data_IF_754168594449
#
_entry.id   IF_754168594449
#
_cell.length_a   1.000
_cell.length_b   1.000
_cell.length_c   1.000
_cell.angle_alpha   90.00
_cell.angle_beta   90.00
_cell.angle_gamma   90.00
#
_symmetry.space_group_name_H-M   'P 1'
#
loop_
_entity.id
_entity.type
_entity.pdbx_description
1 polymer ?
#
# COMPACT_ATOMS: atom_id res chain seq x y z
N UNK A 1 13.19 -13.57 34.71
CA UNK A 1 13.22 -14.28 34.07
C UNK A 1 11.82 -13.87 33.03
N UNK A 2 11.46 -14.98 31.89
CA UNK A 2 10.64 -14.57 31.11
C UNK A 2 9.10 -14.98 31.90
N UNK A 3 8.38 -14.00 32.10
CA UNK A 3 6.93 -14.27 32.46
C UNK A 3 6.02 -15.78 31.93
N UNK A 4 5.62 -16.04 32.89
CA UNK A 4 4.30 -17.65 32.40
C UNK A 4 3.60 -16.95 31.31
N UNK A 5 2.96 -15.75 31.67
CA UNK A 5 1.82 -15.53 30.67
C UNK A 5 2.48 -15.52 29.14
N UNK A 6 4.10 -15.03 29.03
CA UNK A 6 4.66 -14.76 27.72
C UNK A 6 4.72 -16.52 27.44
N UNK A 7 5.30 -17.28 27.88
CA UNK A 7 5.14 -18.59 27.73
C UNK A 7 3.80 -19.34 27.42
N UNK A 8 3.00 -19.03 27.84
CA UNK A 8 1.48 -19.64 27.56
C UNK A 8 1.14 -19.34 26.52
N UNK A 9 1.39 -17.72 25.87
CA UNK A 9 1.18 -17.06 24.76
C UNK A 9 1.65 -17.69 23.63
N UNK A 10 3.25 -18.03 23.93
CA UNK A 10 4.18 -19.26 23.10
C UNK A 10 3.20 -20.29 22.56
N UNK A 11 2.80 -20.88 23.55
CA UNK A 11 2.72 -21.85 23.17
C UNK A 11 0.99 -22.51 22.75
N UNK A 12 0.21 -21.35 22.81
CA UNK A 12 -0.98 -20.97 21.85
C UNK A 12 -1.11 -20.66 20.68
N UNK A 13 0.08 -20.43 20.48
CA UNK A 13 0.74 -19.63 18.99
C UNK A 13 1.42 -20.32 18.52
N UNK A 14 1.90 -22.04 18.76
CA UNK A 14 3.39 -22.59 18.66
C UNK A 14 3.14 -22.63 17.41
N UNK A 15 1.68 -23.56 16.43
CA UNK A 15 1.78 -24.19 15.17
C UNK A 15 1.64 -22.43 14.19
N UNK A 16 1.54 -21.33 14.75
CA UNK A 16 1.45 -20.18 13.62
C UNK A 16 2.83 -19.96 13.71
N UNK A 17 3.70 -20.38 14.62
CA UNK A 17 5.00 -20.21 14.72
C UNK A 17 5.82 -21.04 13.54
N UNK A 18 5.41 -22.02 14.00
CA UNK A 18 6.24 -23.40 13.02
C UNK A 18 5.80 -23.67 11.52
N UNK A 19 4.58 -23.28 11.43
CA UNK A 19 4.00 -23.05 9.83
C UNK A 19 4.32 -22.24 8.94
N UNK A 20 5.19 -21.18 9.43
CA UNK A 20 4.73 -19.78 8.85
C UNK A 20 6.23 -19.58 7.46
N UNK A 21 6.39 -19.56 6.32
CA UNK A 21 7.36 -19.76 5.30
C UNK A 21 7.49 -18.21 5.69
N UNK A 22 7.74 -17.21 6.16
CA UNK A 22 7.72 -16.02 6.42
C UNK A 22 9.40 -15.62 6.23
N UNK A 23 10.01 -14.70 5.45
CA UNK A 23 11.58 -14.42 5.66
C UNK A 23 11.62 -14.20 6.96
N UNK A 24 12.65 -14.77 7.34
CA UNK A 24 13.17 -15.00 8.54
C UNK A 24 13.76 -13.78 9.31
N UNK A 25 13.66 -12.82 8.47
CA UNK A 25 14.50 -11.24 8.92
C UNK A 25 12.98 -10.34 9.51
N UNK A 26 11.91 -10.80 9.19
CA UNK A 26 10.78 -10.44 10.17
C UNK A 26 10.79 -10.68 11.42
N UNK A 27 11.10 -9.42 12.42
CA UNK A 27 11.01 -10.00 13.94
C UNK A 27 9.17 -10.81 14.46
N UNK A 28 8.38 -10.43 13.81
CA UNK A 28 7.10 -10.38 13.99
C UNK A 28 6.36 -10.99 12.86
N UNK A 29 5.25 -11.82 13.73
CA UNK A 29 4.25 -12.41 12.30
C UNK A 29 3.61 -11.81 11.33
N UNK A 30 3.78 -10.20 11.04
CA UNK A 30 3.05 -9.37 10.25
C UNK A 30 1.66 -8.44 10.27
N UNK A 31 1.57 -9.01 11.44
CA UNK A 31 -0.02 -9.17 12.20
C UNK A 31 0.02 -8.42 13.41
N UNK A 32 1.02 -7.37 14.01
CA UNK A 32 0.84 -7.32 15.46
C UNK A 32 0.45 -5.98 15.81
N UNK A 33 -0.29 -5.43 14.62
CA UNK A 33 -0.39 -4.16 14.92
C UNK A 33 -2.17 -4.32 14.38
N UNK A 34 -2.96 -3.26 15.18
CA UNK A 34 -4.36 -3.32 15.08
C UNK A 34 -4.94 -2.38 13.44
N UNK A 35 -5.08 -3.63 13.29
CA UNK A 35 -6.17 -3.24 11.94
C UNK A 35 -7.02 -2.31 12.29
N UNK A 36 -6.85 -0.85 11.70
CA UNK A 36 -7.65 0.06 11.40
C UNK A 36 -8.66 -0.32 10.25
N UNK A 37 -9.78 -0.69 10.72
CA UNK A 37 -10.57 -1.85 9.35
C UNK A 37 -11.44 -0.70 8.75
N UNK A 38 -10.66 -0.09 7.88
CA UNK A 38 -11.70 1.66 7.08
C UNK A 38 -12.68 0.72 6.55
N UNK A 39 -13.59 0.63 6.87
CA UNK A 39 -14.75 0.08 5.78
C UNK A 39 -14.64 0.02 4.36
N UNK A 40 -14.41 1.46 4.28
CA UNK A 40 -13.94 1.94 2.69
C UNK A 40 -12.68 1.73 2.34
N UNK A 41 -11.78 0.63 2.81
CA UNK A 41 -10.72 0.67 2.33
C UNK A 41 -10.66 0.22 0.60
N UNK A 42 -11.30 -0.43 -0.17
CA UNK A 42 -11.02 -0.95 -1.16
C UNK A 42 -11.99 0.37 -1.96
N UNK A 43 -12.85 1.14 -1.76
CA UNK A 43 -13.29 2.76 -2.09
C UNK A 43 -11.97 3.36 -2.47
N UNK A 44 -10.65 3.35 -0.97
CA UNK A 44 -9.99 4.31 -1.35
C UNK A 44 -8.45 3.82 -2.11
N UNK A 45 -8.35 2.51 -1.90
CA UNK A 45 -7.72 2.10 -2.96
C UNK A 45 -7.83 1.95 -4.39
N UNK A 46 -9.10 2.10 -5.14
CA UNK A 46 -9.35 2.13 -6.28
C UNK A 46 -9.22 3.82 -6.48
N UNK A 47 -9.29 4.83 -5.75
CA UNK A 47 -8.66 6.07 -5.85
C UNK A 47 -7.57 6.24 -6.14
N UNK A 48 -6.61 5.46 -5.07
CA UNK A 48 -5.12 5.65 -5.83
C UNK A 48 -4.64 4.80 -6.66
N UNK A 49 -4.94 4.36 -7.23
CA UNK A 49 -4.73 3.46 -8.35
C UNK A 49 -5.58 4.33 -9.62
N UNK A 50 -6.60 4.69 -9.65
CA UNK A 50 -6.91 6.05 -10.39
C UNK A 50 -6.04 7.35 -10.66
N UNK A 51 -5.98 7.91 -9.48
CA UNK A 51 -4.55 9.27 -9.40
C UNK A 51 -3.49 8.65 -10.25
N UNK A 52 -2.89 7.42 -9.45
CA UNK A 52 -1.50 6.78 -9.85
C UNK A 52 -1.94 6.61 -11.39
N UNK A 53 -2.61 6.41 -12.59
CA UNK A 53 -3.25 5.63 -13.80
C UNK A 53 -2.37 7.40 -14.75
N UNK A 54 -3.34 8.25 -14.06
CA UNK A 54 -2.98 9.69 -14.13
C UNK A 54 -1.89 10.52 -14.08
N UNK A 55 -0.81 9.63 -13.66
CA UNK A 55 0.40 10.17 -13.43
C UNK A 55 0.47 11.16 -12.13
N UNK A 56 -0.42 11.57 -11.43
CA UNK A 56 -0.35 12.48 -10.46
C UNK A 56 0.12 12.04 -8.71
N UNK A 57 1.30 12.77 -8.62
CA UNK A 57 2.08 12.26 -7.66
C UNK A 57 1.27 12.04 -6.24
N UNK A 58 0.45 11.16 -6.18
CA UNK A 58 -0.60 10.44 -5.09
C UNK A 58 0.52 11.31 -3.54
N UNK A 59 -0.95 11.84 -2.88
CA UNK A 59 -0.16 12.27 -1.46
C UNK A 59 -0.96 12.14 -0.27
N UNK A 60 -0.36 11.67 1.03
CA UNK A 60 -1.52 11.72 2.23
C UNK A 60 -2.38 12.63 1.78
N UNK A 61 -2.34 13.74 1.42
CA UNK A 61 -3.09 14.84 1.32
C UNK A 61 -4.38 14.59 0.58
N UNK A 62 -4.19 14.67 -0.74
CA UNK A 62 -5.09 13.47 -2.00
C UNK A 62 -5.98 12.51 -1.12
N UNK A 63 -5.53 11.71 -0.28
CA UNK A 63 -6.20 10.48 0.19
C UNK A 63 -7.26 10.78 1.43
N UNK A 64 -6.64 12.11 2.57
CA UNK A 64 -7.46 12.79 3.46
C UNK A 64 -8.74 13.37 2.76
N UNK A 65 -8.43 14.21 1.75
CA UNK A 65 -9.59 14.83 1.27
C UNK A 65 -10.50 14.05 0.43
N UNK A 66 -9.92 12.98 0.31
CA UNK A 66 -11.06 12.07 -0.56
C UNK A 66 -11.72 11.27 0.46
N UNK A 67 -11.23 10.46 1.59
CA UNK A 67 -11.73 10.36 3.03
C UNK A 67 -13.15 11.58 3.51
N UNK A 68 -12.48 12.80 3.52
CA UNK A 68 -13.50 13.73 4.18
C UNK A 68 -14.86 14.31 2.32
N UNK A 69 -14.27 14.08 1.35
CA UNK A 69 -15.58 13.90 0.31
C UNK A 69 -16.11 12.64 0.44
N UNK A 70 -15.69 11.71 0.91
CA UNK A 70 -17.19 10.57 0.52
C UNK A 70 -17.15 9.68 2.11
N UNK A 71 -16.63 10.43 3.08
CA UNK A 71 -16.50 9.30 4.34
C UNK A 71 -16.93 10.95 5.63
N UNK A 72 -17.57 11.63 5.13
CA UNK A 72 -17.18 12.95 6.39
C UNK A 72 -17.52 12.58 7.82
N UNK A 73 -18.64 11.49 7.95
CA UNK A 73 -19.12 11.18 9.40
C UNK A 73 -18.13 10.24 9.88
N UNK A 74 -17.58 9.20 8.92
CA UNK A 74 -16.47 8.80 9.48
C UNK A 74 -14.79 9.87 10.00
N UNK A 75 -14.81 10.50 9.23
CA UNK A 75 -13.81 11.15 9.94
C UNK A 75 -14.11 12.05 10.89
N UNK A 76 -15.52 12.65 10.96
CA UNK A 76 -16.25 13.55 12.39
C UNK A 76 -15.75 12.55 13.70
N UNK A 77 -16.60 11.24 13.76
CA UNK A 77 -16.24 9.91 14.37
C UNK A 77 -15.21 10.06 14.77
N UNK A 78 -13.87 9.72 13.87
CA UNK A 78 -12.72 9.24 14.00
C UNK A 78 -12.14 10.44 15.24
N UNK A 79 -12.15 11.61 14.49
CA UNK A 79 -11.57 13.20 15.24
C UNK A 79 -12.15 13.05 16.77
N UNK A 80 -13.34 13.18 16.57
CA UNK A 80 -14.15 13.00 18.30
C UNK A 80 -13.73 12.07 19.33
N UNK A 81 -13.45 10.51 18.61
CA UNK A 81 -12.59 9.65 19.74
C UNK A 81 -11.33 9.86 19.84
N UNK A 82 -10.54 10.89 19.04
CA UNK A 82 -9.80 11.59 19.32
C UNK A 82 -9.24 13.03 20.24
N UNK A 83 -10.02 13.77 20.01
CA UNK A 83 -10.07 14.78 20.69
C UNK A 83 -9.42 14.34 22.06
N UNK A 84 -9.70 14.07 22.72
CA UNK A 84 -8.89 13.94 23.99
C UNK A 84 -7.38 13.66 23.78
N UNK A 85 -6.52 13.39 22.97
CA UNK A 85 -5.14 13.55 22.58
C UNK A 85 -4.68 14.72 21.21
N UNK A 86 -5.56 15.36 21.17
CA UNK A 86 -5.07 16.70 20.54
C UNK A 86 -4.41 16.62 18.81
N UNK A 87 -4.30 15.31 18.85
CA UNK A 87 -3.46 14.47 17.45
C UNK A 87 -4.39 13.80 16.50
N UNK A 88 -5.92 13.88 16.70
CA UNK A 88 -6.76 13.65 15.32
C UNK A 88 -6.35 13.38 14.27
N UNK A 89 -6.02 14.82 13.80
CA UNK A 89 -5.32 14.84 12.48
C UNK A 89 -4.41 14.36 11.91
N UNK A 90 -3.29 14.32 12.93
CA UNK A 90 -1.73 13.79 12.29
C UNK A 90 -1.74 12.12 12.62
N UNK A 91 -2.85 11.82 13.46
CA UNK A 91 -3.28 10.26 13.19
C UNK A 91 -4.04 9.98 12.35
N UNK A 92 -4.86 10.67 11.77
CA UNK A 92 -5.65 10.33 10.37
C UNK A 92 -4.43 10.65 9.42
N UNK A 93 -3.34 11.65 9.31
CA UNK A 93 -2.69 11.34 8.01
C UNK A 93 -1.50 9.90 8.02
N UNK A 94 -1.01 9.71 9.55
CA UNK A 94 0.00 8.33 9.55
C UNK A 94 -1.11 7.65 9.19
N UNK A 95 -2.63 7.45 9.56
CA UNK A 95 -3.55 6.01 9.17
C UNK A 95 -3.10 6.27 7.63
N UNK A 96 -3.54 7.10 6.71
CA UNK A 96 -3.33 7.21 5.24
C UNK A 96 -2.17 6.62 4.77
N UNK A 97 -0.87 6.79 5.60
CA UNK A 97 0.95 6.98 5.43
C UNK A 97 0.74 4.96 5.75
N UNK A 98 0.83 4.40 6.49
CA UNK A 98 0.30 3.26 6.72
C UNK A 98 -0.20 2.62 5.84
N UNK A 99 -1.75 2.69 5.17
CA UNK A 99 -2.22 2.25 4.54
C UNK A 99 -1.35 2.56 2.74
N UNK A 100 -0.92 3.50 2.41
CA UNK A 100 -0.36 3.32 1.60
C UNK A 100 1.31 2.79 1.38
N UNK A 101 1.54 2.42 2.43
CA UNK A 101 2.90 1.42 2.53
C UNK A 101 2.63 0.34 2.67
N UNK A 102 1.46 -0.49 3.32
CA UNK A 102 0.66 -1.53 3.74
C UNK A 102 0.27 -2.03 2.34
N UNK A 103 -0.43 -0.98 1.07
CA UNK A 103 -0.91 -1.67 -0.07
C UNK A 103 0.95 -1.41 -1.38
N UNK A 104 1.83 -1.02 -0.90
CA UNK A 104 3.22 -1.38 -1.50
C UNK A 104 2.83 0.12 -2.46
N UNK A 105 2.40 1.10 -2.18
CA UNK A 105 2.24 2.55 -2.65
C UNK A 105 3.74 3.54 -2.45
N UNK A 106 4.85 3.58 -2.69
CA UNK A 106 5.78 4.69 -2.26
C UNK A 106 6.50 5.62 -3.51
N UNK A 107 6.82 6.68 -2.96
CA UNK A 107 7.56 7.24 -4.54
C UNK A 107 8.42 6.19 -4.61
N UNK A 108 8.32 6.64 -6.09
CA UNK A 108 8.94 6.29 -6.87
C UNK A 108 10.04 7.26 -7.02
N UNK A 109 11.41 6.99 -6.85
CA UNK A 109 12.56 8.24 -7.54
C UNK A 109 13.27 7.66 -9.03
N UNK A 110 12.84 9.30 -9.23
CA UNK A 110 13.25 8.88 -10.82
C UNK A 110 14.10 8.57 -11.10
N UNK A 111 14.66 7.37 -11.81
CA UNK A 111 16.18 6.60 -12.33
C UNK A 111 16.25 7.39 -13.83
N UNK A 112 17.11 7.92 -14.28
CA UNK A 112 17.60 8.18 -15.57
C UNK A 112 17.65 7.06 -16.34
N UNK A 113 17.42 5.54 -16.34
CA UNK A 113 17.29 4.91 -16.77
C UNK A 113 15.81 4.26 -16.62
N UNK A 114 14.09 5.35 -16.81
CA UNK A 114 13.06 4.77 -16.48
C UNK A 114 12.36 5.71 -17.04
N UNK A 115 12.00 5.28 -18.29
CA UNK A 115 11.06 6.06 -19.21
C UNK A 115 9.82 6.20 -18.63
N UNK A 116 9.15 7.77 -19.49
CA UNK A 116 7.38 7.84 -19.01
C UNK A 116 7.07 6.70 -19.97
N UNK A 117 5.48 6.05 -18.76
CA UNK A 117 4.51 5.37 -19.69
C UNK A 117 4.38 5.28 -21.13
N UNK A 118 3.80 6.58 -21.78
CA UNK A 118 3.72 6.69 -22.53
C UNK A 118 5.26 6.78 -23.59
N UNK A 119 6.11 7.16 -23.34
CA UNK A 119 7.34 6.91 -24.16
C UNK A 119 8.04 5.29 -24.43
N UNK A 120 7.89 4.37 -23.12
CA UNK A 120 8.04 3.11 -22.88
C UNK A 120 7.12 2.45 -24.08
N UNK A 121 5.93 2.76 -24.29
CA UNK A 121 5.06 1.89 -25.31
C UNK A 121 4.81 2.27 -26.63
N UNK A 122 5.80 3.84 -26.56
CA UNK A 122 6.39 4.39 -28.26
C UNK A 122 7.01 3.10 -28.38
N UNK A 123 8.51 2.81 -27.55
CA UNK A 123 9.18 2.03 -28.13
C UNK A 123 9.51 0.55 -27.77
N UNK A 124 8.28 0.28 -26.91
CA UNK A 124 7.57 -0.82 -27.21
C UNK A 124 7.08 -1.17 -29.12
N UNK A 125 6.56 -0.71 -29.46
CA UNK A 125 6.03 -0.93 -30.49
C UNK A 125 7.04 -0.58 -31.59
N UNK A 126 7.56 0.54 -31.86
CA UNK A 126 8.85 0.77 -32.39
C UNK A 126 9.57 -0.70 -32.46
N UNK A 127 9.61 -1.44 -31.60
CA UNK A 127 10.80 -2.96 -31.12
C UNK A 127 10.01 -3.86 -31.63
N UNK A 128 8.81 -4.09 -31.84
CA UNK A 128 7.73 -4.44 -31.65
C UNK A 128 8.01 -4.60 -33.59
N UNK A 129 7.52 -3.88 -34.37
CA UNK A 129 7.57 -3.49 -35.72
C UNK A 129 8.66 -3.82 -36.12
N UNK A 130 9.97 -3.39 -35.59
CA UNK A 130 11.16 -4.17 -36.44
C UNK A 130 11.99 -5.56 -35.93
N UNK A 131 11.22 -6.19 -34.95
CA UNK A 131 11.24 -7.39 -34.83
C UNK A 131 10.53 -8.27 -35.64
N UNK A 132 9.26 -7.68 -35.53
CA UNK A 132 8.35 -8.86 -36.70
C UNK A 132 8.70 -8.72 -38.22
N UNK A 133 9.57 -7.21 -38.60
CA UNK A 133 10.23 -6.80 -40.23
C UNK A 133 11.46 -8.18 -40.06
N UNK A 134 12.23 -8.34 -39.29
CA UNK A 134 13.59 -9.46 -38.89
C UNK A 134 13.03 -10.56 -39.07
N UNK A 135 12.01 -10.41 -38.08
CA UNK A 135 12.31 -12.51 -37.72
C UNK A 135 10.79 -12.85 -38.26
N UNK A 136 9.39 -12.46 -39.32
CA UNK A 136 8.34 -12.61 -39.34
C UNK A 136 8.28 -13.82 -40.23
N UNK A 137 9.14 -13.78 -41.24
CA UNK A 137 9.71 -15.01 -41.99
C UNK A 137 9.67 -16.31 -41.68
N UNK A 138 10.30 -16.31 -40.63
CA UNK A 138 10.79 -17.48 -40.05
C UNK A 138 9.66 -18.14 -39.57
N UNK A 139 9.32 -19.83 -39.47
CA UNK A 139 7.96 -20.25 -39.16
C UNK A 139 8.68 -20.23 -37.70
N UNK A 140 7.53 -20.70 -36.44
CA UNK A 140 7.97 -20.88 -35.33
C UNK A 140 8.78 -22.28 -34.89
#
# INVERSE_FOLDING_TARGET
GIPCTTWQTWLSKKDAYLTTERNKRCLTLGCQGRPVAMQFANDLLAFMEAVQADSHLLTTAHMVAWIKTHHQSWVETYLQRKAASGTGYDGLLGLCQRFAHRRSFGQRVPCYSKLKRAELEKQKDAFAATFWEKHGEKPL
#
